data_IF_286621956834
#
_entry.id   IF_286621956834
#
_cell.length_a   1.000
_cell.length_b   1.000
_cell.length_c   1.000
_cell.angle_alpha   90.00
_cell.angle_beta   90.00
_cell.angle_gamma   90.00
#
_symmetry.space_group_name_H-M   'P 1'
#
loop_
_entity.id
_entity.type
_entity.pdbx_description
1 polymer ?
#
# COMPACT_ATOMS: atom_id res chain seq x y z
N UNK A 1 25.27 12.41 -3.33
CA UNK A 1 26.41 11.62 -2.26
C UNK A 1 25.98 12.39 -1.20
N UNK A 2 25.15 12.27 -0.20
CA UNK A 2 25.06 12.77 0.93
C UNK A 2 24.86 11.70 2.10
N UNK A 3 25.67 10.70 2.75
CA UNK A 3 25.78 9.76 3.72
C UNK A 3 25.93 10.89 4.97
N UNK A 4 25.04 10.59 5.99
CA UNK A 4 24.67 11.31 7.39
C UNK A 4 25.58 9.75 8.29
N UNK A 5 26.79 9.61 8.61
CA UNK A 5 27.54 8.97 9.67
C UNK A 5 27.26 9.22 10.75
N UNK A 6 26.76 8.80 11.53
CA UNK A 6 26.94 9.04 13.22
C UNK A 6 27.01 7.53 13.74
N UNK A 7 28.42 7.53 14.68
CA UNK A 7 28.91 6.62 14.34
C UNK A 7 28.96 5.19 13.44
N UNK A 8 29.47 5.25 12.68
CA UNK A 8 30.03 4.26 11.47
C UNK A 8 28.92 2.98 11.84
N UNK A 9 27.73 2.79 12.27
CA UNK A 9 27.21 1.84 11.60
C UNK A 9 26.10 2.08 10.72
N UNK A 10 26.37 1.62 9.66
CA UNK A 10 25.14 1.61 8.86
C UNK A 10 23.72 1.19 9.68
N UNK A 11 22.96 1.43 9.73
CA UNK A 11 21.82 1.17 10.14
C UNK A 11 21.27 0.74 8.84
N UNK A 12 20.65 -0.67 8.04
CA UNK A 12 20.09 -0.93 7.37
C UNK A 12 18.93 -0.91 6.89
N UNK A 13 18.26 0.53 6.74
CA UNK A 13 17.03 0.56 6.39
C UNK A 13 15.86 -1.09 6.42
N UNK A 14 15.15 -1.65 6.95
CA UNK A 14 14.45 -3.02 6.87
C UNK A 14 13.00 -2.89 5.73
N UNK A 15 12.76 -3.21 4.81
CA UNK A 15 11.38 -3.61 4.31
C UNK A 15 10.60 -4.05 5.11
N UNK A 16 9.38 -3.93 6.07
CA UNK A 16 7.94 -4.63 6.33
C UNK A 16 6.79 -4.61 5.92
N UNK A 17 6.56 -5.51 4.98
CA UNK A 17 5.20 -5.82 4.59
C UNK A 17 4.03 -5.75 5.24
N UNK A 18 3.44 -4.54 4.91
CA UNK A 18 1.90 -4.27 5.34
C UNK A 18 0.37 -4.69 4.36
N UNK A 19 -0.23 -5.56 4.76
CA UNK A 19 -1.00 -6.22 3.99
C UNK A 19 -2.71 -5.90 4.83
N UNK A 20 -3.46 -6.11 3.71
CA UNK A 20 -5.12 -6.61 3.94
C UNK A 20 -5.21 -7.89 3.21
N UNK A 21 -5.99 -8.73 4.36
CA UNK A 21 -6.52 -9.92 3.53
C UNK A 21 -7.80 -9.96 3.55
N UNK A 22 -8.14 -10.07 2.40
CA UNK A 22 -9.46 -10.35 2.36
C UNK A 22 -10.47 -11.48 1.49
N UNK A 23 -10.61 -12.49 1.90
CA UNK A 23 -10.73 -14.06 1.07
C UNK A 23 -9.99 -13.83 0.13
N UNK A 24 -9.09 -14.11 -0.07
CA UNK A 24 -8.31 -14.20 -1.60
C UNK A 24 -8.11 -15.20 -2.26
N UNK A 25 -8.22 -14.99 -4.01
CA UNK A 25 -8.47 -16.00 -4.46
C UNK A 25 -7.40 -16.96 -4.86
N UNK A 26 -7.00 -17.54 -3.53
CA UNK A 26 -5.39 -18.05 -4.15
C UNK A 26 -5.47 -19.65 -3.54
N UNK A 27 -5.50 -20.57 -4.16
CA UNK A 27 -4.49 -21.62 -3.35
C UNK A 27 -3.78 -21.82 -2.35
N UNK A 28 -3.92 -22.95 -1.34
CA UNK A 28 -3.23 -23.08 -0.34
C UNK A 28 -1.64 -23.66 -0.56
N UNK A 29 -1.27 -24.84 -1.50
CA UNK A 29 0.01 -24.48 -2.46
C UNK A 29 0.73 -23.35 -2.75
N UNK A 30 -0.17 -22.49 -3.72
CA UNK A 30 -0.14 -21.56 -4.16
C UNK A 30 0.58 -20.05 -2.96
N UNK A 31 -0.49 -20.15 -1.80
CA UNK A 31 -0.33 -19.01 -0.72
C UNK A 31 1.17 -19.30 -0.41
N UNK A 32 1.24 -20.60 -0.18
CA UNK A 32 2.63 -21.64 0.58
C UNK A 32 3.99 -20.73 -0.07
N UNK A 33 4.15 -20.97 -1.26
CA UNK A 33 5.58 -20.12 -2.18
C UNK A 33 5.45 -18.71 -2.01
N UNK A 34 4.40 -18.30 -2.15
CA UNK A 34 4.21 -16.69 -1.76
C UNK A 34 4.69 -16.61 -0.10
N UNK A 35 3.85 -17.06 0.49
CA UNK A 35 4.95 -17.04 2.08
C UNK A 35 6.15 -16.84 2.40
N UNK A 36 6.72 -18.12 1.60
CA UNK A 36 8.11 -18.38 1.70
C UNK A 36 8.71 -16.85 0.50
N UNK A 37 8.45 -16.25 -0.14
CA UNK A 37 8.64 -15.09 -0.96
C UNK A 37 8.84 -14.01 -0.08
N UNK A 38 7.80 -13.61 0.58
CA UNK A 38 7.78 -13.04 1.43
C UNK A 38 8.49 -13.14 2.52
N UNK A 39 8.59 -14.06 3.46
CA UNK A 39 9.71 -14.35 4.34
C UNK A 39 10.52 -14.02 4.31
N UNK A 40 11.33 -14.50 3.11
CA UNK A 40 12.43 -14.05 2.35
C UNK A 40 13.23 -12.71 2.12
N UNK A 41 11.95 -11.95 1.76
CA UNK A 41 12.11 -10.33 1.26
C UNK A 41 11.73 -9.47 2.14
N UNK A 42 11.23 -9.67 3.19
CA UNK A 42 10.89 -8.90 4.41
C UNK A 42 11.35 -9.16 5.56
N UNK A 43 12.15 -8.51 6.38
CA UNK A 43 12.62 -8.51 7.92
C UNK A 43 11.00 -8.91 8.73
N UNK A 44 9.70 -8.42 8.48
CA UNK A 44 8.60 -8.74 8.81
C UNK A 44 7.28 -8.58 7.89
N UNK A 45 6.60 -9.08 8.00
CA UNK A 45 5.00 -8.64 7.36
C UNK A 45 4.19 -8.81 8.34
N UNK A 46 2.92 -8.02 8.35
CA UNK A 46 2.25 -7.87 8.90
C UNK A 46 0.41 -7.44 8.46
N UNK A 47 -0.14 -8.42 8.87
CA UNK A 47 -1.52 -9.07 7.49
C UNK A 47 -2.91 -8.64 9.00
N UNK A 48 -4.10 -7.66 8.14
CA UNK A 48 -4.84 -7.83 8.63
C UNK A 48 -5.56 -8.38 8.36
N UNK A 49 -6.81 -9.89 8.86
CA UNK A 49 -7.00 -10.85 8.25
C UNK A 49 -8.49 -10.50 8.40
N UNK A 50 -9.36 -10.31 7.49
CA UNK A 50 -10.88 -10.76 7.76
C UNK A 50 -11.35 -12.07 7.90
N UNK A 51 -12.15 -11.52 9.19
CA UNK A 51 -13.32 -12.61 9.96
C UNK A 51 -14.03 -13.48 8.78
N UNK A 52 -14.12 -13.18 7.87
CA UNK A 52 -14.75 -14.09 6.60
C UNK A 52 -14.06 -14.59 5.79
N UNK A 53 -12.15 -14.58 5.78
CA UNK A 53 -11.44 -15.53 5.24
C UNK A 53 -11.67 -17.02 5.74
N UNK A 54 -11.01 -17.93 4.99
CA UNK A 54 -10.82 -19.03 4.83
C UNK A 54 -9.93 -19.48 6.13
N UNK A 55 -10.12 -20.21 6.30
CA UNK A 55 -10.07 -20.83 7.84
C UNK A 55 -8.59 -21.42 7.48
N UNK A 56 -7.95 -22.16 6.58
CA UNK A 56 -7.23 -22.98 6.30
C UNK A 56 -5.98 -21.96 5.49
N UNK A 57 -6.49 -21.00 5.04
CA UNK A 57 -5.54 -19.94 4.70
C UNK A 57 -5.29 -18.62 5.81
N UNK A 58 -5.85 -19.02 6.79
CA UNK A 58 -5.75 -18.08 7.86
C UNK A 58 -4.51 -19.01 9.27
N UNK A 59 -4.78 -19.81 8.94
CA UNK A 59 -4.04 -21.05 9.62
C UNK A 59 -2.95 -21.04 9.17
N UNK A 60 -2.47 -21.23 7.72
CA UNK A 60 -1.27 -21.43 6.62
C UNK A 60 -0.67 -19.96 7.10
N UNK A 61 -1.12 -18.76 7.01
CA UNK A 61 -0.51 -17.46 7.57
C UNK A 61 0.22 -17.46 8.43
N UNK A 62 -0.46 -17.89 9.87
CA UNK A 62 0.12 -18.32 11.22
C UNK A 62 1.29 -18.77 11.27
N UNK A 63 1.72 -19.68 9.99
CA UNK A 63 2.64 -20.87 10.41
C UNK A 63 4.45 -20.34 10.15
N UNK A 64 3.99 -18.94 9.41
CA UNK A 64 5.20 -18.82 8.71
C UNK A 64 5.89 -17.84 10.11
N UNK A 65 6.98 -17.45 10.47
CA UNK A 65 7.08 -16.95 11.64
C UNK A 65 7.87 -16.03 11.57
N UNK A 66 7.68 -15.10 10.29
CA UNK A 66 8.14 -13.72 10.11
C UNK A 66 6.52 -12.96 9.67
N UNK A 67 5.78 -13.81 9.40
CA UNK A 67 4.63 -13.19 9.31
C UNK A 67 3.22 -13.51 10.90
N UNK A 68 2.57 -11.65 10.88
CA UNK A 68 2.04 -11.93 12.16
C UNK A 68 0.33 -11.49 11.52
N UNK A 69 -0.34 -12.01 12.07
CA UNK A 69 -1.79 -11.61 11.59
C UNK A 69 -2.92 -10.94 12.95
N UNK A 70 -3.41 -10.45 12.10
CA UNK A 70 -4.65 -9.71 13.23
C UNK A 70 -5.82 -10.06 12.53
N UNK A 71 -6.36 -10.74 13.53
CA UNK A 71 -7.97 -11.14 12.49
C UNK A 71 -8.61 -10.13 12.81
N UNK A 72 -9.85 -9.36 12.02
CA UNK A 72 -10.51 -8.35 12.25
C UNK A 72 -11.65 -8.11 11.37
N UNK A 73 -12.97 -7.94 12.24
CA UNK A 73 -14.52 -7.53 11.23
C UNK A 73 -14.06 -6.47 10.07
N UNK A 74 -14.54 -7.21 8.89
CA UNK A 74 -14.85 -6.46 7.37
C UNK A 74 -15.53 -5.49 7.38
N UNK A 75 -14.79 -3.86 7.79
CA UNK A 75 -15.28 -2.64 8.06
C UNK A 75 -14.82 -1.98 6.78
N UNK A 76 -14.57 -2.27 5.57
CA UNK A 76 -14.24 -1.36 4.78
C UNK A 76 -12.39 -1.28 4.37
N UNK A 77 -12.33 -1.41 3.25
CA UNK A 77 -10.45 -1.21 3.01
C UNK A 77 -9.83 -0.38 3.88
N UNK A 78 -10.19 0.91 3.85
CA UNK A 78 -9.65 2.30 4.43
C UNK A 78 -9.43 1.53 6.78
N UNK A 79 -10.24 0.99 6.85
CA UNK A 79 -10.29 0.73 7.98
C UNK A 79 -9.42 -0.08 8.31
N UNK A 80 -8.90 -1.42 7.47
CA UNK A 80 -8.03 -2.54 7.34
C UNK A 80 -6.87 -1.74 7.15
N UNK A 81 -6.95 -1.13 6.11
CA UNK A 81 -5.67 -0.36 5.55
C UNK A 81 -5.06 0.13 7.23
N UNK A 82 -5.42 0.77 7.85
CA UNK A 82 -5.17 2.14 8.98
C UNK A 82 -4.77 1.13 10.40
N UNK A 83 -5.91 -0.39 10.09
CA UNK A 83 -5.41 -1.13 11.17
C UNK A 83 -3.91 -1.66 11.04
N UNK A 84 -3.73 -1.93 9.85
CA UNK A 84 -2.33 -2.48 9.48
C UNK A 84 -1.34 -1.43 9.59
N UNK A 85 -1.51 -0.49 9.29
CA UNK A 85 -0.54 0.56 9.67
C UNK A 85 -0.48 0.53 10.96
N UNK A 86 -1.00 0.81 12.15
CA UNK A 86 -1.33 0.61 13.46
C UNK A 86 -0.21 -0.76 13.43
N UNK A 87 -0.44 -1.56 13.57
CA UNK A 87 -0.29 -2.95 13.75
C UNK A 87 1.29 -2.82 13.73
N UNK A 88 1.70 -3.17 12.73
CA UNK A 88 3.03 -3.16 11.80
C UNK A 88 3.90 -1.41 13.02
N UNK A 89 3.10 -0.15 13.05
CA UNK A 89 3.56 0.74 13.61
C UNK A 89 4.48 0.46 14.76
N UNK A 90 3.16 -0.10 15.80
CA UNK A 90 3.93 -1.02 17.02
C UNK A 90 4.33 -1.22 17.41
N UNK A 91 4.81 -2.50 16.53
CA UNK A 91 5.38 -4.12 16.59
C UNK A 91 6.45 -3.63 16.46
N UNK A 92 6.98 -2.91 15.05
CA UNK A 92 8.13 -2.51 14.68
C UNK A 92 9.16 -1.64 15.55
N UNK A 93 10.22 -2.16 16.16
CA UNK A 93 11.28 -1.56 16.57
C UNK A 93 12.58 -1.10 16.09
N UNK A 94 12.45 -1.74 15.07
CA UNK A 94 14.09 -1.31 14.34
C UNK A 94 13.77 0.29 12.84
N UNK A 95 14.66 0.73 12.45
CA UNK A 95 14.44 1.39 11.30
C UNK A 95 14.14 0.46 9.98
N UNK A 96 12.37 1.30 9.72
CA UNK A 96 12.03 0.43 9.19
C UNK A 96 11.23 1.22 7.48
N UNK A 97 11.21 0.57 6.21
CA UNK A 97 10.15 1.57 5.37
C UNK A 97 8.99 0.30 5.26
N UNK A 98 7.93 0.98 5.73
CA UNK A 98 6.72 0.13 5.43
C UNK A 98 6.69 -0.22 3.93
N UNK A 99 6.31 -0.96 3.49
CA UNK A 99 5.46 -1.43 2.36
C UNK A 99 4.30 -1.74 2.55
N UNK A 100 2.89 -0.68 2.20
CA UNK A 100 1.69 -1.56 2.27
C UNK A 100 1.73 -1.85 0.84
N UNK A 101 0.61 -2.90 0.43
CA UNK A 101 -0.11 -3.38 -0.30
C UNK A 101 -1.14 -4.42 -0.46
N UNK A 102 -1.68 -4.23 -1.13
CA UNK A 102 -3.19 -5.78 -1.17
C UNK A 102 -2.62 -6.71 -1.39
N UNK A 103 -3.09 -7.99 -0.41
CA UNK A 103 -2.56 -8.45 -0.57
C UNK A 103 -2.41 -9.49 -1.75
N UNK A 104 -3.80 -10.02 -2.61
CA UNK A 104 -3.22 -10.10 -4.21
C UNK A 104 -3.06 -9.87 -4.69
N UNK A 105 -2.45 -8.50 -4.81
CA UNK A 105 -1.62 -7.57 -5.33
C UNK A 105 -0.05 -8.47 -5.05
N UNK A 106 0.70 -8.22 -3.62
CA UNK A 106 1.33 -9.29 -3.63
C UNK A 106 1.39 -11.15 -4.23
N UNK A 107 0.58 -11.33 -4.12
CA UNK A 107 0.42 -12.66 -4.53
C UNK A 107 0.54 -12.67 -6.05
N UNK A 108 -0.36 -11.87 -7.09
CA UNK A 108 -0.20 -11.41 -7.63
C UNK A 108 1.51 -11.03 -9.03
N UNK A 109 2.01 -10.34 -7.96
CA UNK A 109 3.57 -9.89 -8.28
C UNK A 109 4.21 -10.80 -8.04
N UNK A 110 4.22 -11.77 -6.93
CA UNK A 110 5.65 -12.81 -6.68
C UNK A 110 5.13 -13.69 -7.84
N UNK A 111 3.88 -13.99 -8.01
CA UNK A 111 3.38 -15.49 -9.28
C UNK A 111 3.90 -14.87 -10.73
N UNK A 112 3.55 -13.81 -10.87
CA UNK A 112 3.76 -13.00 -12.42
C UNK A 112 5.42 -12.59 -12.58
N UNK A 113 5.99 -12.02 -11.47
CA UNK A 113 7.72 -11.70 -11.62
C UNK A 113 8.31 -11.85 -10.53
N UNK A 114 8.74 -12.83 -10.23
CA UNK A 114 9.51 -12.72 -8.52
C UNK A 114 11.00 -11.93 -8.72
N UNK A 115 11.06 -12.01 -9.47
CA UNK A 115 12.55 -11.22 -9.77
C UNK A 115 12.86 -10.00 -9.31
N UNK A 116 12.02 -9.50 -10.19
CA UNK A 116 11.68 -8.06 -10.06
C UNK A 116 10.71 -7.69 -8.65
N UNK A 117 9.99 -8.41 -8.62
CA UNK A 117 9.20 -8.27 -7.03
C UNK A 117 10.64 -8.23 -6.16
N UNK A 118 11.62 -8.99 -5.72
CA UNK A 118 12.69 -8.98 -4.80
C UNK A 118 13.60 -7.90 -5.10
N UNK A 119 14.28 -7.62 -6.33
CA UNK A 119 14.89 -6.68 -6.44
C UNK A 119 14.10 -5.25 -6.22
N UNK A 120 12.68 -5.01 -6.39
CA UNK A 120 12.26 -4.05 -6.01
C UNK A 120 12.21 -3.52 -4.41
N UNK A 121 11.87 -4.85 -3.62
CA UNK A 121 11.89 -4.85 -2.41
C UNK A 121 13.34 -4.45 -1.71
N UNK A 122 13.97 -5.41 -2.24
CA UNK A 122 15.86 -5.31 -1.64
C UNK A 122 16.57 -3.84 -1.74
N UNK A 123 15.92 -3.22 -2.53
CA UNK A 123 15.89 -1.70 -3.33
C UNK A 123 15.22 -0.52 -2.38
N UNK A 124 14.38 -1.24 -1.83
CA UNK A 124 13.04 -0.19 -1.26
C UNK A 124 13.85 0.54 0.41
N UNK A 125 13.50 2.00 -0.05
CA UNK A 125 14.29 2.75 0.99
C UNK A 125 13.78 4.08 1.05
N UNK A 126 12.75 4.38 1.94
CA UNK A 126 11.70 5.79 2.28
C UNK A 126 12.19 5.88 3.44
N UNK A 127 13.32 6.95 3.62
CA UNK A 127 13.94 7.70 5.04
C UNK A 127 12.52 8.86 5.49
N UNK A 128 12.72 9.34 4.57
CA UNK A 128 11.03 10.55 4.81
C UNK A 128 9.80 10.54 4.00
N UNK A 129 9.15 10.73 4.64
CA UNK A 129 7.26 10.96 3.69
C UNK A 129 7.26 9.54 2.87
N UNK A 130 6.24 9.76 1.78
CA UNK A 130 6.11 8.85 1.30
C UNK A 130 6.12 8.71 0.19
N UNK A 131 5.88 7.14 -0.59
CA UNK A 131 6.48 7.24 -1.96
C UNK A 131 4.87 6.25 -2.71
N UNK A 132 4.24 6.38 -3.57
CA UNK A 132 3.49 6.30 -4.42
C UNK A 132 4.27 5.29 -5.25
N UNK A 133 3.59 3.79 -5.24
CA UNK A 133 3.95 2.56 -5.75
C UNK A 133 2.83 2.30 -7.11
N UNK A 134 2.82 2.99 -8.49
CA UNK A 134 2.29 3.02 -9.38
C UNK A 134 2.53 2.05 -10.33
N UNK A 135 1.79 1.22 -10.83
CA UNK A 135 1.73 0.22 -12.18
C UNK A 135 2.30 0.72 -13.35
N UNK A 136 3.39 0.02 -14.08
CA UNK A 136 3.87 0.23 -15.36
C UNK A 136 2.71 0.56 -16.51
N UNK A 137 2.76 1.77 -17.25
CA UNK A 137 2.08 2.02 -18.37
C UNK A 137 1.55 0.64 -18.85
N UNK A 138 2.77 -0.22 -19.39
CA UNK A 138 2.88 -1.66 -19.39
C UNK A 138 1.55 -2.40 -19.08
N UNK A 139 2.30 -2.40 -17.52
CA UNK A 139 0.99 -3.36 -16.54
C UNK A 139 -0.39 -2.97 -16.99
N UNK A 140 -0.44 -1.37 -16.68
CA UNK A 140 -2.29 -0.61 -17.22
C UNK A 140 -2.61 -0.86 -18.31
N UNK A 141 -2.10 -1.39 -19.09
CA UNK A 141 -2.45 -1.67 -20.93
C UNK A 141 -3.28 -2.88 -20.67
N UNK A 142 -3.12 -3.97 -19.60
CA UNK A 142 -3.58 -5.16 -19.44
C UNK A 142 -4.75 -5.45 -18.46
N UNK A 143 -5.25 -3.85 -17.98
CA UNK A 143 -6.51 -3.89 -17.15
C UNK A 143 -7.59 -3.35 -17.84
N UNK A 144 -8.56 -3.98 -17.17
CA UNK A 144 -9.80 -3.82 -17.60
C UNK A 144 -10.39 -2.27 -18.12
N UNK A 145 -10.71 -2.19 -19.44
CA UNK A 145 -11.16 -0.73 -19.30
C UNK A 145 -12.15 0.29 -18.58
N UNK A 146 -12.91 -0.34 -17.98
CA UNK A 146 -13.30 0.24 -16.89
C UNK A 146 -12.39 0.64 -16.03
N UNK A 147 -11.48 -0.10 -15.66
CA UNK A 147 -10.44 0.36 -14.42
C UNK A 147 -9.40 1.59 -15.64
N UNK A 148 -8.91 1.36 -16.51
CA UNK A 148 -7.65 2.09 -17.02
C UNK A 148 -8.28 3.50 -17.17
N UNK A 149 -9.81 4.21 -17.85
CA UNK A 149 -10.11 5.02 -18.02
C UNK A 149 -10.50 5.60 -17.06
N UNK A 150 -11.43 5.25 -15.90
CA UNK A 150 -11.62 5.84 -14.74
C UNK A 150 -10.53 6.14 -13.66
N UNK A 151 -9.17 5.53 -13.80
CA UNK A 151 -8.62 6.00 -12.80
C UNK A 151 -7.18 6.75 -13.46
N UNK A 152 -7.25 6.94 -15.09
CA UNK A 152 -6.64 8.07 -15.81
C UNK A 152 -7.53 9.17 -15.21
N UNK A 153 -8.47 9.22 -15.12
CA UNK A 153 -9.00 11.07 -14.52
C UNK A 153 -8.45 11.23 -13.06
N UNK A 154 -8.43 10.49 -12.29
CA UNK A 154 -7.67 10.18 -10.27
C UNK A 154 -6.75 10.36 -10.69
N UNK A 155 -5.87 9.90 -11.87
CA UNK A 155 -4.14 10.29 -11.83
C UNK A 155 -3.82 11.21 -12.45
N UNK A 156 -4.80 11.59 -13.29
CA UNK A 156 -4.69 12.87 -13.77
C UNK A 156 -4.50 14.32 -12.63
N UNK A 157 -5.82 14.20 -12.19
CA UNK A 157 -5.72 15.14 -11.04
C UNK A 157 -4.43 15.28 -9.43
N UNK A 158 -4.58 14.00 -9.19
CA UNK A 158 -3.32 13.57 -8.15
C UNK A 158 -2.43 14.00 -9.00
N UNK A 159 -2.10 14.15 -10.04
CA UNK A 159 -0.32 14.12 -10.58
C UNK A 159 -0.60 16.02 -10.24
N UNK A 160 -1.38 16.42 -11.37
CA UNK A 160 -1.49 18.13 -10.54
C UNK A 160 -1.39 17.98 -8.84
N UNK A 161 -2.56 17.49 -8.06
CA UNK A 161 -2.18 17.65 -6.83
C UNK A 161 -0.95 17.64 -6.28
N UNK A 162 0.03 16.64 -6.40
CA UNK A 162 1.22 16.39 -5.98
C UNK A 162 2.19 16.99 -6.76
N UNK A 163 1.82 17.80 -7.50
CA UNK A 163 3.86 18.28 -8.84
C UNK A 163 3.97 17.14 -9.06
N UNK A 164 3.67 15.80 -9.31
CA UNK A 164 3.98 14.30 -9.87
C UNK A 164 3.62 14.16 -11.40
N UNK A 165 4.70 14.26 -12.55
CA UNK A 165 3.78 13.85 -13.49
C UNK A 165 3.75 12.26 -13.78
N UNK A 166 2.43 12.47 -14.53
CA UNK A 166 2.65 10.65 -14.35
C UNK A 166 2.53 9.27 -13.45
N UNK A 167 1.58 9.95 -12.77
CA UNK A 167 1.15 9.10 -11.17
C UNK A 167 0.36 7.84 -11.31
N UNK A 168 0.21 7.01 -11.02
CA UNK A 168 -0.62 5.73 -10.39
C UNK A 168 -0.98 5.88 -9.46
N UNK A 169 -1.74 6.37 -8.65
CA UNK A 169 -2.59 6.78 -6.93
C UNK A 169 -3.06 5.17 -6.83
N UNK A 170 -3.93 4.91 -8.01
CA UNK A 170 -4.79 3.99 -7.77
C UNK A 170 -4.32 2.23 -7.29
N UNK A 171 -2.67 1.90 -7.78
CA UNK A 171 -2.57 0.92 -7.60
C UNK A 171 -2.25 0.17 -6.23
N UNK A 172 -3.26 0.72 -5.41
CA UNK A 172 -3.46 0.19 -3.60
C UNK A 172 -2.14 -0.16 -3.17
N UNK A 173 -0.79 0.04 -3.14
CA UNK A 173 0.60 0.30 -3.31
C UNK A 173 1.32 1.28 -3.01
N UNK A 174 1.89 1.25 -1.55
CA UNK A 174 2.87 2.38 -1.97
C UNK A 174 3.43 2.02 -0.16
N UNK A 175 5.36 3.11 -0.13
CA UNK A 175 5.84 3.14 0.69
C UNK A 175 6.15 4.10 1.74
N UNK A 176 6.24 4.20 3.09
CA UNK A 176 6.43 4.71 3.73
C UNK A 176 7.25 5.01 4.85
N UNK A 177 7.73 6.03 5.26
CA UNK A 177 9.04 5.76 6.59
C UNK A 177 7.66 6.03 8.01
N UNK A 178 8.53 5.70 8.86
CA UNK A 178 7.61 5.26 10.82
C UNK A 178 7.56 6.81 10.80
N UNK A 179 8.03 7.67 10.03
CA UNK A 179 7.26 8.97 10.77
C UNK A 179 6.07 9.64 9.86
N UNK A 180 6.21 9.37 8.45
CA UNK A 180 4.66 9.45 7.91
C UNK A 180 4.06 8.44 8.19
N UNK A 181 3.96 7.33 8.75
CA UNK A 181 2.75 6.52 9.35
C UNK A 181 2.13 6.79 10.48
N UNK A 182 2.92 7.68 11.40
CA UNK A 182 2.39 8.13 12.37
C UNK A 182 1.54 9.60 12.34
N UNK A 183 2.08 10.14 11.47
CA UNK A 183 1.49 11.46 10.71
C UNK A 183 -0.06 10.85 10.53
N UNK A 184 0.13 10.03 9.82
CA UNK A 184 -1.15 9.34 9.14
C UNK A 184 -1.86 8.77 9.88
N UNK A 185 -1.95 7.61 10.44
CA UNK A 185 -2.44 6.76 12.04
C UNK A 185 -3.23 7.58 12.36
N UNK A 186 -2.55 9.16 12.77
CA UNK A 186 -3.44 10.46 13.73
C UNK A 186 -4.39 11.40 13.32
N UNK A 187 -4.79 11.39 11.31
CA UNK A 187 -5.12 12.29 10.80
C UNK A 187 -5.87 11.35 9.62
N UNK A 188 -5.93 10.27 9.79
CA UNK A 188 -6.59 9.42 8.85
C UNK A 188 -7.85 9.06 9.30
N UNK A 189 -9.03 9.24 8.44
CA UNK A 189 -10.29 8.83 8.60
C UNK A 189 -11.28 9.00 7.57
N UNK A 190 -10.99 9.15 6.32
CA UNK A 190 -11.23 9.13 4.92
C UNK A 190 -11.63 8.00 4.63
N UNK A 191 -12.35 7.71 3.26
CA UNK A 191 -13.01 6.61 2.96
C UNK A 191 -11.58 6.11 1.96
N UNK A 192 -10.92 7.18 1.17
CA UNK A 192 -9.47 6.39 0.48
C UNK A 192 -8.61 6.75 0.82
N UNK A 193 -8.01 5.68 1.36
CA UNK A 193 -6.45 5.63 1.78
C UNK A 193 -5.42 6.25 0.71
N UNK A 194 -5.88 5.91 -0.48
CA UNK A 194 -4.65 6.03 -1.87
C UNK A 194 -4.77 7.40 -1.86
N UNK A 195 -5.39 8.24 -1.72
CA UNK A 195 -5.25 10.03 -2.11
C UNK A 195 -5.70 10.64 -0.71
N UNK A 196 -5.86 10.44 0.18
CA UNK A 196 -5.97 10.66 1.72
C UNK A 196 -4.19 10.66 2.13
N UNK A 197 -3.52 9.41 2.12
CA UNK A 197 -2.36 9.26 3.28
C UNK A 197 -1.23 10.30 2.18
N UNK A 198 -1.05 10.75 1.48
CA UNK A 198 -0.27 11.93 0.71
C UNK A 198 -0.30 12.90 0.47
N UNK A 199 -1.72 13.06 0.78
CA UNK A 199 -2.18 14.34 1.84
C UNK A 199 -1.86 14.63 2.70
N UNK A 200 -2.28 14.04 3.89
CA UNK A 200 -1.48 13.96 4.96
C UNK A 200 -0.28 14.56 5.14
N UNK A 201 0.77 13.07 4.79
CA UNK A 201 1.95 13.66 4.58
C UNK A 201 2.53 14.88 3.61
N UNK A 202 1.97 15.30 2.66
CA UNK A 202 1.81 16.71 2.19
C UNK A 202 1.85 17.63 2.83
N UNK A 203 0.76 17.84 3.80
CA UNK A 203 0.50 18.95 4.61
C UNK A 203 1.54 18.45 5.79
N UNK A 204 1.77 17.47 6.17
CA UNK A 204 3.18 17.65 7.14
C UNK A 204 4.15 17.92 6.78
N UNK A 205 4.42 18.45 5.86
CA UNK A 205 5.76 19.48 5.00
C UNK A 205 6.53 18.08 4.03
N UNK A 206 6.00 16.29 4.28
CA UNK A 206 7.45 15.38 4.28
C UNK A 206 7.22 15.04 2.80
N UNK A 207 8.61 14.89 2.54
CA UNK A 207 8.70 14.23 0.79
C UNK A 207 7.58 13.73 0.27
N UNK A 208 6.77 13.65 -0.54
CA UNK A 208 6.23 12.79 -1.71
C UNK A 208 7.11 12.03 -2.94
N UNK A 209 7.19 11.28 -3.08
CA UNK A 209 7.75 10.80 -4.37
C UNK A 209 7.10 9.37 -5.54
N UNK A 210 7.22 9.12 -6.35
CA UNK A 210 6.39 8.17 -7.00
C UNK A 210 7.41 7.30 -7.76
N UNK A 211 7.40 6.15 -7.85
CA UNK A 211 7.90 5.23 -8.45
C UNK A 211 6.62 3.84 -9.34
N UNK A 212 6.79 3.79 -10.72
CA UNK A 212 6.59 2.79 -11.18
C UNK A 212 7.09 1.41 -11.39
N UNK A 213 6.09 0.18 -11.31
CA UNK A 213 6.80 -0.62 -11.13
C UNK A 213 5.98 -1.74 -12.48
N UNK A 214 6.80 -3.15 -12.93
CA UNK A 214 6.40 -4.19 -13.22
C UNK A 214 5.83 -5.32 -12.88
N UNK A 215 5.93 -5.62 -11.46
CA UNK A 215 5.56 -6.70 -10.59
C UNK A 215 3.98 -6.70 -10.54
N UNK A 216 3.47 -5.63 -10.61
CA UNK A 216 1.97 -5.27 -10.98
C UNK A 216 0.66 -5.48 -11.79
N UNK A 217 0.98 -6.52 -12.55
CA UNK A 217 -0.17 -6.73 -13.67
C UNK A 217 -1.34 -7.17 -13.65
N UNK A 218 -2.02 -7.31 -14.09
CA UNK A 218 -3.76 -7.58 -14.47
C UNK A 218 -3.58 -9.13 -14.26
N UNK A 219 -4.24 -9.79 -13.70
CA UNK A 219 -4.25 -11.59 -13.47
C UNK A 219 -5.80 -11.88 -13.53
N UNK A 220 -6.54 -11.95 -14.18
CA UNK A 220 -8.16 -11.99 -13.89
C UNK A 220 -8.54 -13.05 -12.68
N UNK A 221 -7.85 -14.13 -12.80
CA UNK A 221 -7.54 -15.44 -12.07
C UNK A 221 -7.67 -14.87 -10.44
N UNK A 222 -6.35 -14.20 -9.82
CA UNK A 222 -5.97 -13.40 -8.77
C UNK A 222 -6.87 -11.97 -8.57
N UNK A 223 -7.21 -11.22 -8.91
CA UNK A 223 -7.62 -9.74 -8.65
C UNK A 223 -8.24 -8.84 -9.30
N UNK A 224 -9.62 -10.07 -10.42
CA UNK A 224 -10.47 -9.57 -10.96
C UNK A 224 -11.52 -9.24 -10.02
N UNK A 225 -12.26 -8.38 -10.18
CA UNK A 225 -13.58 -8.07 -9.43
C UNK A 225 -14.60 -8.12 -10.22
N UNK A 226 -15.47 -7.83 -9.56
CA UNK A 226 -16.99 -7.96 -10.06
C UNK A 226 -17.27 -6.90 -11.55
N UNK A 227 -17.78 -7.42 -12.14
CA UNK A 227 -18.21 -6.37 -13.42
C UNK A 227 -16.83 -5.67 -14.41
N UNK A 228 -16.09 -6.27 -14.07
CA UNK A 228 -14.73 -5.27 -14.38
C UNK A 228 -14.53 -5.29 -16.00
N UNK A 229 -14.70 -6.56 -16.81
CA UNK A 229 -15.00 -6.57 -18.13
C UNK A 229 -16.24 -6.11 -19.15
N UNK A 230 -17.28 -5.68 -18.23
CA UNK A 230 -18.77 -4.70 -18.53
C UNK A 230 -18.90 -3.91 -18.16
N UNK A 231 -19.57 -3.05 -19.34
CA UNK A 231 -19.95 -1.34 -19.02
C UNK A 231 -20.94 -1.57 -17.64
N UNK A 232 -20.99 -1.88 -17.03
CA UNK A 232 -21.60 -2.04 -15.67
C UNK A 232 -20.91 -1.52 -14.93
N UNK A 233 -19.34 -2.08 -14.82
CA UNK A 233 -18.33 -2.03 -13.89
C UNK A 233 -17.55 -0.91 -14.04
N UNK A 234 -18.05 0.27 -14.60
CA UNK A 234 -18.48 1.63 -14.84
C UNK A 234 -18.65 2.11 -13.84
N UNK A 235 -19.96 1.60 -13.07
CA UNK A 235 -20.74 2.83 -12.11
C UNK A 235 -20.07 2.39 -10.85
N UNK A 236 -19.28 1.39 -10.70
CA UNK A 236 -18.59 1.21 -9.15
C UNK A 236 -17.47 1.99 -9.48
N UNK A 237 -16.72 1.80 -10.72
CA UNK A 237 -15.27 2.60 -10.49
C UNK A 237 -15.47 3.96 -11.02
N UNK A 238 -16.35 4.99 -11.25
CA UNK A 238 -17.28 5.76 -11.30
C UNK A 238 -17.43 6.35 -10.20
N UNK A 239 -17.72 5.72 -9.58
CA UNK A 239 -17.91 6.26 -7.76
C UNK A 239 -16.67 6.22 -6.74
N UNK A 240 -15.66 5.22 -7.31
CA UNK A 240 -14.58 5.29 -6.70
C UNK A 240 -13.83 6.47 -7.42
N UNK A 241 -13.60 6.84 -8.40
CA UNK A 241 -13.25 7.97 -8.98
C UNK A 241 -13.69 9.08 -8.41
N UNK A 242 -14.90 9.62 -8.43
CA UNK A 242 -15.65 10.67 -7.90
C UNK A 242 -14.67 10.85 -6.01
N UNK A 243 -15.04 9.43 -5.44
CA UNK A 243 -15.07 9.48 -3.61
C UNK A 243 -12.87 10.14 -4.22
N UNK A 244 -12.02 9.51 -4.97
CA UNK A 244 -11.09 10.29 -5.22
C UNK A 244 -10.63 11.40 -5.84
N UNK A 245 -11.48 11.99 -6.24
CA UNK A 245 -11.45 13.69 -6.84
C UNK A 245 -12.32 14.28 -5.37
N UNK A 246 -12.98 14.18 -4.82
CA UNK A 246 -13.48 14.47 -3.88
C UNK A 246 -12.30 14.76 -2.58
N UNK A 247 -11.81 13.56 -2.38
CA UNK A 247 -10.55 13.49 -1.18
C UNK A 247 -9.42 14.80 -1.44
N UNK A 248 -9.17 14.39 -3.04
CA UNK A 248 -8.20 15.21 -3.13
C UNK A 248 -8.19 17.00 -3.25
N UNK A 249 -9.75 17.00 -3.77
CA UNK A 249 -10.21 18.93 -3.80
C UNK A 249 -10.51 19.41 -2.06
N UNK A 250 -10.69 18.24 -1.40
CA UNK A 250 -11.05 18.59 -0.06
C UNK A 250 -9.52 19.04 0.90
N UNK A 251 -8.44 17.83 0.46
CA UNK A 251 -7.26 18.39 1.64
C UNK A 251 -6.84 18.93 0.32
N UNK A 252 -6.39 19.06 -0.74
CA UNK A 252 -5.50 19.86 -1.93
C UNK A 252 -5.69 21.49 -1.65
N UNK A 253 -7.44 21.51 -1.59
CA UNK A 253 -7.56 23.08 -1.10
C UNK A 253 -8.11 23.68 -0.08
N UNK A 254 -8.23 23.02 0.63
CA UNK A 254 -8.56 23.64 2.27
C UNK A 254 -8.11 23.50 3.00
N UNK A 255 -7.20 24.85 3.46
CA UNK A 255 -6.45 24.55 4.33
C UNK A 255 -5.10 24.02 5.20
N UNK A 256 -4.11 23.90 4.10
CA UNK A 256 -2.70 23.46 4.47
C UNK A 256 -1.99 24.07 6.01
N UNK A 257 -3.24 24.91 6.32
CA UNK A 257 -2.86 25.50 8.10
C UNK A 257 -3.38 24.79 9.04
N UNK A 258 -4.66 23.78 8.87
CA UNK A 258 -4.37 22.90 9.93
C UNK A 258 -3.31 22.24 10.45
N UNK A 259 -3.03 22.19 11.83
CA UNK A 259 -1.93 21.60 12.28
C UNK A 259 -1.82 19.92 12.06
N UNK A 260 -1.40 19.28 11.27
CA UNK A 260 -1.74 18.01 11.37
C UNK A 260 -0.94 17.55 12.50
N UNK A 261 -1.53 16.73 13.50
CA UNK A 261 -1.08 16.11 14.57
C UNK A 261 -0.39 15.29 14.32
N UNK A 262 1.22 14.72 14.84
CA UNK A 262 1.89 14.18 15.04
C UNK A 262 1.14 12.86 15.88
N UNK A 263 1.09 11.30 14.98
CA UNK A 263 0.45 10.56 16.25
C UNK A 263 1.75 10.20 17.68
N UNK A 264 1.03 9.72 18.74
CA UNK A 264 2.04 9.37 19.81
C UNK A 264 3.18 8.75 19.75
N UNK A 265 4.30 8.90 20.35
CA UNK A 265 5.54 7.76 19.79
C UNK A 265 5.35 6.62 20.08
N UNK A 266 5.25 5.82 18.80
CA UNK A 266 5.51 4.47 19.32
C UNK A 266 7.28 4.07 19.16
N UNK A 267 7.17 4.42 20.67
CA UNK A 267 8.61 3.11 20.86
C UNK A 267 10.09 3.75 20.81
N UNK A 268 9.77 5.32 21.44
CA UNK A 268 10.72 5.94 22.13
C UNK A 268 11.72 5.42 22.86
N UNK A 269 12.41 4.31 23.09
CA UNK A 269 13.66 4.06 23.81
C UNK A 269 14.83 3.70 23.00
#
# INVERSE_FOLDING_TARGET
>A
MSTVTYKGVVVSMQPVLLATVHHPNVSLPQLKRVLAVVSDSFSAAYLTVSTITDREITKLLQTFPSVHVRIIEPRGAADARRRVLDFGLRQVRYRASFFYCDFDKVVTGIEANVSEFKTFIAQLRVDDGYQIIGRSSENMRGYPATWRETEAITNKAASEVFALPDLDITAGCCAVSQMAARYILANSDGLLTDTEWPLICKAAGLTITAKRVNFLPYVPALNAGRDDDNWHGYTSRLRLALQALQSLETDGTADLNQPVSIGWPYNED
#
